data_IF_357941576613
#
_entry.id   IF_357941576613
#
_cell.length_a   1.000
_cell.length_b   1.000
_cell.length_c   1.000
_cell.angle_alpha   90.00
_cell.angle_beta   90.00
_cell.angle_gamma   90.00
#
_symmetry.space_group_name_H-M   'P 1'
#
loop_
_entity.id
_entity.type
_entity.pdbx_description
1 polymer ?
#
# COMPACT_ATOMS: atom_id res chain seq x y z
N UNK A 1 10.41 -0.91 10.20
CA UNK A 1 9.22 -1.57 9.52
C UNK A 1 9.41 -2.33 8.39
N UNK A 2 10.55 -2.08 7.36
CA UNK A 2 10.57 -2.76 5.75
C UNK A 2 10.46 -4.17 6.26
N UNK A 3 11.84 -4.29 7.43
CA UNK A 3 11.81 -5.94 7.93
C UNK A 3 10.40 -6.80 8.13
N UNK A 4 9.19 -5.79 8.93
CA UNK A 4 8.03 -6.59 9.33
C UNK A 4 7.39 -6.65 8.47
N UNK A 5 7.62 -5.94 7.42
CA UNK A 5 6.58 -6.24 6.06
C UNK A 5 6.75 -6.93 5.08
N UNK A 6 8.39 -7.09 5.25
CA UNK A 6 9.13 -8.04 4.36
C UNK A 6 8.86 -9.61 4.80
N UNK A 7 8.73 -9.48 6.12
CA UNK A 7 8.78 -10.87 6.89
C UNK A 7 6.78 -11.31 6.77
N UNK A 8 6.17 -10.44 7.03
CA UNK A 8 4.88 -10.48 6.61
C UNK A 8 4.48 -11.32 5.64
N UNK A 9 4.84 -10.46 4.41
CA UNK A 9 5.09 -10.99 2.77
C UNK A 9 5.54 -11.80 2.93
N UNK A 10 6.53 -12.68 3.46
CA UNK A 10 7.31 -13.84 2.94
C UNK A 10 6.19 -14.92 3.83
N UNK A 11 5.79 -14.97 5.36
CA UNK A 11 5.08 -15.93 5.53
C UNK A 11 3.14 -15.66 4.45
N UNK A 12 2.79 -14.67 4.43
CA UNK A 12 1.62 -14.82 3.27
C UNK A 12 2.32 -15.44 1.72
N UNK A 13 2.77 -14.89 1.46
CA UNK A 13 4.07 -15.87 0.17
C UNK A 13 3.98 -17.28 0.88
N UNK A 14 4.14 -17.91 2.08
CA UNK A 14 4.84 -18.92 1.79
C UNK A 14 3.29 -19.78 2.23
N UNK A 15 2.47 -19.23 2.55
CA UNK A 15 1.42 -19.57 2.99
C UNK A 15 0.49 -19.84 1.70
N UNK A 16 0.43 -19.28 0.89
CA UNK A 16 -0.12 -18.83 -0.53
C UNK A 16 0.19 -20.81 -1.35
N UNK A 17 1.84 -20.66 -1.05
CA UNK A 17 2.60 -21.91 -1.97
C UNK A 17 2.14 -22.20 -1.15
N UNK A 18 2.04 -23.14 -0.04
CA UNK A 18 1.43 -24.33 0.88
C UNK A 18 0.02 -24.38 0.86
N UNK A 19 -1.13 -23.38 0.36
CA UNK A 19 -2.07 -23.34 0.10
C UNK A 19 -2.36 -23.85 -1.52
N UNK A 20 -1.59 -23.96 -2.31
CA UNK A 20 -1.95 -24.19 -4.03
C UNK A 20 -2.74 -23.11 -4.34
N UNK A 21 -2.79 -21.67 -3.62
CA UNK A 21 -3.88 -20.56 -4.18
C UNK A 21 -2.74 -19.99 -5.54
N UNK A 22 -3.87 -20.21 -6.57
CA UNK A 22 -3.74 -19.41 -7.51
C UNK A 22 -2.99 -17.54 -7.57
N UNK A 23 -2.18 -17.29 -8.17
CA UNK A 23 -1.69 -15.98 -7.77
C UNK A 23 -2.66 -15.18 -8.70
N UNK A 24 -3.36 -15.54 -8.79
CA UNK A 24 -5.05 -14.46 -9.31
C UNK A 24 -5.85 -14.41 -7.76
N UNK A 25 -5.79 -15.12 -7.04
CA UNK A 25 -6.70 -14.63 -6.25
C UNK A 25 -6.40 -13.94 -4.64
N UNK A 26 -4.88 -13.46 -5.70
CA UNK A 26 -4.40 -12.29 -4.50
C UNK A 26 -4.29 -10.84 -5.06
N UNK A 27 -4.78 -10.47 -6.23
CA UNK A 27 -5.27 -9.23 -6.97
C UNK A 27 -4.03 -9.16 -8.31
N UNK A 28 -3.62 -10.23 -8.59
CA UNK A 28 -2.54 -10.45 -9.97
C UNK A 28 -3.17 -11.19 -10.95
N UNK A 29 -3.60 -10.21 -11.59
CA UNK A 29 -4.92 -10.39 -13.15
C UNK A 29 -4.07 -10.28 -14.09
N UNK A 30 -3.35 -11.12 -14.78
CA UNK A 30 -2.48 -10.53 -16.29
C UNK A 30 -3.23 -10.01 -17.51
N UNK A 31 -4.88 -9.82 -17.04
CA UNK A 31 -5.45 -9.18 -18.00
C UNK A 31 -6.04 -8.04 -18.08
N UNK A 32 -5.72 -7.28 -16.72
CA UNK A 32 -5.97 -5.92 -15.59
C UNK A 32 -4.78 -5.57 -15.32
N UNK A 33 -3.57 -5.94 -15.89
CA UNK A 33 -2.25 -5.67 -15.67
C UNK A 33 -1.45 -4.39 -16.68
N UNK A 34 -2.31 -3.57 -17.58
CA UNK A 34 -1.96 -2.74 -18.42
C UNK A 34 -2.86 -1.63 -17.40
N UNK A 35 -4.71 -1.57 -17.45
CA UNK A 35 -5.13 -0.60 -16.96
C UNK A 35 -4.65 -0.50 -15.42
N UNK A 36 -4.39 -1.63 -14.78
CA UNK A 36 -3.67 -1.15 -13.17
C UNK A 36 -2.51 -0.82 -13.53
N UNK A 37 -1.57 -0.43 -14.11
CA UNK A 37 -0.54 0.38 -14.65
C UNK A 37 -0.70 1.59 -14.55
N UNK A 38 -1.45 1.81 -15.48
CA UNK A 38 -1.85 2.91 -16.56
C UNK A 38 -2.88 3.97 -15.08
N UNK A 39 -3.46 3.30 -13.90
CA UNK A 39 -3.79 4.04 -13.14
C UNK A 39 -3.11 4.26 -11.90
N UNK A 40 -2.23 3.33 -11.68
CA UNK A 40 -1.32 3.52 -10.81
C UNK A 40 -0.68 4.70 -11.05
N UNK A 41 0.24 4.71 -12.01
CA UNK A 41 0.88 6.05 -12.73
C UNK A 41 0.34 7.05 -13.15
N UNK A 42 -0.89 7.32 -13.45
CA UNK A 42 -1.82 8.83 -13.15
C UNK A 42 -1.75 8.65 -11.78
N UNK A 43 -2.00 7.99 -10.90
CA UNK A 43 -1.91 8.35 -9.23
C UNK A 43 -0.66 8.76 -8.69
N UNK A 44 0.85 7.62 -9.28
CA UNK A 44 1.83 8.50 -8.91
C UNK A 44 1.82 10.04 -9.35
N UNK A 45 1.88 10.40 -11.05
CA UNK A 45 1.80 11.47 -11.15
C UNK A 45 1.50 12.60 -10.30
N UNK A 46 0.09 12.72 -10.00
CA UNK A 46 -1.15 13.22 -9.58
C UNK A 46 -0.69 13.15 -8.38
N UNK A 47 -0.12 12.34 -7.44
CA UNK A 47 1.01 12.66 -6.22
C UNK A 47 1.84 13.34 -5.75
N UNK A 48 2.75 13.14 -6.96
CA UNK A 48 3.96 14.01 -7.21
C UNK A 48 3.39 15.64 -7.69
N UNK A 49 2.44 16.06 -8.36
CA UNK A 49 2.26 17.60 -8.33
C UNK A 49 1.58 17.83 -7.19
N UNK A 50 0.71 17.19 -6.81
CA UNK A 50 -0.20 17.87 -5.56
C UNK A 50 0.85 18.16 -4.19
N UNK A 51 2.10 17.60 -4.21
CA UNK A 51 2.95 17.28 -3.26
C UNK A 51 3.98 18.40 -4.03
N UNK A 52 4.11 19.16 -4.98
CA UNK A 52 5.20 19.92 -5.27
C UNK A 52 6.59 19.52 -5.59
N UNK A 53 6.53 17.91 -5.82
CA UNK A 53 8.14 17.49 -5.56
C UNK A 53 8.09 17.14 -6.87
N UNK A 54 7.49 17.55 -8.09
CA UNK A 54 7.75 17.25 -9.39
C UNK A 54 9.51 17.74 -10.16
N UNK A 55 9.36 19.21 -9.45
CA UNK A 55 10.40 20.04 -9.89
C UNK A 55 11.74 19.80 -9.40
N UNK A 56 11.45 19.05 -7.80
CA UNK A 56 12.85 18.32 -7.20
C UNK A 56 13.49 17.18 -7.73
N UNK A 57 12.42 16.33 -8.57
CA UNK A 57 12.99 15.46 -9.13
C UNK A 57 14.36 15.39 -10.28
N UNK A 58 13.58 16.69 -10.90
CA UNK A 58 14.58 17.35 -11.99
C UNK A 58 16.03 18.21 -11.82
N UNK A 59 16.37 18.59 -10.36
CA UNK A 59 17.19 19.52 -10.14
C UNK A 59 18.16 18.92 -9.33
N UNK A 60 17.71 18.39 -8.08
CA UNK A 60 18.77 17.89 -7.09
C UNK A 60 17.94 16.25 -6.34
N UNK A 61 18.08 15.55 -7.10
CA UNK A 61 17.74 13.97 -6.31
C UNK A 61 18.51 13.68 -5.85
N UNK A 62 18.76 13.30 -4.08
CA UNK A 62 19.59 12.54 -3.39
C UNK A 62 19.36 11.42 -3.44
N UNK A 63 21.28 10.83 -3.74
CA UNK A 63 20.93 9.10 -4.12
C UNK A 63 20.06 8.42 -2.43
N UNK A 64 19.82 8.68 -1.57
CA UNK A 64 19.13 8.03 -0.85
C UNK A 64 17.71 8.20 -1.24
N UNK A 65 17.16 9.49 -1.93
CA UNK A 65 15.62 9.46 -2.46
C UNK A 65 15.80 8.11 -3.62
N UNK A 66 16.66 7.75 -4.03
CA UNK A 66 16.83 6.46 -5.30
C UNK A 66 16.92 5.26 -4.66
N UNK A 67 17.36 5.22 -3.20
CA UNK A 67 17.51 4.04 -3.04
C UNK A 67 15.98 3.65 -1.75
N UNK A 68 15.59 4.89 -1.31
CA UNK A 68 14.42 5.08 -1.38
C UNK A 68 13.06 4.35 -1.72
N UNK A 69 13.09 4.99 -2.96
CA UNK A 69 12.08 4.75 -4.06
C UNK A 69 12.02 3.01 -4.26
N UNK A 70 13.39 2.45 -4.39
CA UNK A 70 13.08 1.20 -4.23
C UNK A 70 12.54 0.08 -3.34
N UNK A 71 12.90 0.60 -2.03
CA UNK A 71 12.59 0.07 -0.99
C UNK A 71 10.93 0.34 -0.71
N UNK A 72 10.64 1.61 -1.24
CA UNK A 72 8.95 2.03 -1.03
C UNK A 72 8.03 0.89 -2.03
N UNK A 73 8.94 0.86 -3.13
CA UNK A 73 7.71 -0.41 -3.84
C UNK A 73 7.97 -1.44 -3.49
N UNK A 74 8.99 -1.74 -3.05
CA UNK A 74 9.09 -3.13 -2.75
C UNK A 74 8.09 -3.36 -1.54
N UNK A 75 8.02 -2.64 -0.29
CA UNK A 75 7.01 -2.41 0.68
C UNK A 75 5.93 -1.96 0.66
N UNK A 76 5.51 -0.90 -0.52
CA UNK A 76 4.42 -0.91 -0.79
C UNK A 76 3.60 -2.31 -1.54
N UNK A 77 4.30 -2.62 -2.73
CA UNK A 77 3.89 -4.06 -2.90
C UNK A 77 3.42 -5.30 -2.03
N UNK A 78 4.66 -5.34 -1.38
CA UNK A 78 4.67 -6.33 -0.57
C UNK A 78 3.54 -6.12 0.60
N UNK A 79 3.02 -4.65 1.07
CA UNK A 79 2.34 -4.80 2.03
C UNK A 79 1.15 -4.61 1.44
N UNK A 80 0.31 -4.35 0.11
CA UNK A 80 -0.82 -4.25 -0.41
C UNK A 80 -1.42 -5.54 -1.38
N UNK A 81 -0.16 -6.67 -1.57
CA UNK A 81 -0.36 -7.85 -1.73
C UNK A 81 -0.80 -8.65 -0.63
N UNK A 82 -0.44 -8.31 0.59
CA UNK A 82 -1.03 -8.54 1.76
C UNK A 82 -2.05 -8.62 2.17
N UNK A 83 -2.32 -7.40 2.63
CA UNK A 83 -3.73 -7.05 3.13
C UNK A 83 -5.17 -6.62 2.30
N UNK A 84 -4.69 -5.62 0.92
CA UNK A 84 -5.47 -5.84 -0.42
C UNK A 84 -5.63 -6.96 -1.04
N UNK A 85 -4.83 -7.66 -1.76
CA UNK A 85 -4.91 -8.48 -2.37
C UNK A 85 -5.47 -10.12 -1.77
N UNK A 86 -4.43 -10.48 -0.56
CA UNK A 86 -5.23 -11.78 0.21
C UNK A 86 -6.42 -11.07 1.19
N UNK A 87 -5.85 -10.32 2.34
CA UNK A 87 -6.64 -9.98 3.38
C UNK A 87 -8.01 -10.29 2.99
N UNK A 88 -8.31 -8.89 2.53
CA UNK A 88 -9.01 -7.78 1.91
C UNK A 88 -10.21 -8.56 1.28
N UNK A 89 -10.00 -9.51 0.48
CA UNK A 89 -10.44 -10.60 -0.61
C UNK A 89 -10.96 -11.98 0.25
N UNK A 90 -10.57 -12.18 1.24
CA UNK A 90 -10.66 -13.25 2.03
C UNK A 90 -12.15 -12.41 2.86
N UNK A 91 -12.05 -11.58 3.60
CA UNK A 91 -12.79 -10.83 4.58
C UNK A 91 -14.33 -10.50 3.61
N UNK A 92 -14.10 -10.43 2.21
CA UNK A 92 -15.26 -9.52 1.54
C UNK A 92 -15.76 -10.64 1.19
N UNK A 93 -15.18 -12.09 0.87
CA UNK A 93 -15.67 -13.20 0.91
C UNK A 93 -16.77 -13.76 1.74
N UNK A 94 -16.20 -13.76 2.78
CA UNK A 94 -17.21 -13.88 4.53
C UNK A 94 -17.78 -12.70 4.65
N UNK A 95 -17.75 -11.92 4.80
CA UNK A 95 -18.38 -10.77 5.47
C UNK A 95 -19.41 -9.83 4.53
N UNK A 96 -19.03 -9.96 2.86
CA UNK A 96 -19.60 -8.88 2.17
C UNK A 96 -18.82 -8.21 1.42
N UNK A 97 -19.21 -7.02 0.25
CA UNK A 97 -17.92 -6.13 -0.06
C UNK A 97 -17.64 -4.79 1.40
N UNK A 98 -18.73 -4.00 1.72
CA UNK A 98 -18.78 -3.11 2.52
C UNK A 98 -18.02 -3.73 3.66
N UNK A 99 -18.41 -4.71 4.58
CA UNK A 99 -17.95 -4.81 5.37
C UNK A 99 -16.38 -5.04 5.61
N UNK A 100 -16.28 -6.34 4.90
CA UNK A 100 -14.84 -6.92 4.42
C UNK A 100 -13.70 -5.71 3.92
N UNK A 101 -14.21 -5.13 3.30
CA UNK A 101 -13.51 -3.60 3.06
C UNK A 101 -13.49 -2.52 4.54
N UNK A 102 -14.12 -2.52 5.20
CA UNK A 102 -13.97 -1.80 6.45
C UNK A 102 -13.22 -2.80 7.32
N UNK A 103 -13.16 -4.01 7.38
CA UNK A 103 -12.90 -4.56 7.89
C UNK A 103 -10.90 -4.59 7.87
N UNK A 104 -10.96 -4.71 6.62
CA UNK A 104 -9.22 -5.24 6.53
C UNK A 104 -8.60 -3.98 6.45
N UNK A 105 -9.47 -2.95 6.40
CA UNK A 105 -9.10 -1.49 6.72
C UNK A 105 -8.45 -0.98 7.76
N UNK A 106 -9.56 -1.26 9.01
CA UNK A 106 -9.03 -1.31 10.01
C UNK A 106 -7.96 -2.39 10.15
N UNK A 107 -7.72 -3.33 10.25
CA UNK A 107 -6.75 -4.63 10.31
C UNK A 107 -4.82 -3.44 10.29
N UNK A 108 -5.20 -3.39 8.68
CA UNK A 108 -4.26 -2.13 8.27
C UNK A 108 -3.61 -1.31 9.06
N UNK A 109 -4.84 -0.10 9.62
CA UNK A 109 -4.40 0.26 10.40
C UNK A 109 -3.89 0.02 11.20
N UNK A 110 -4.55 -1.02 12.15
CA UNK A 110 -3.47 -1.57 13.39
C UNK A 110 -2.10 -2.27 13.45
N UNK A 111 -2.06 -2.79 11.98
CA UNK A 111 -0.67 -3.05 12.21
C UNK A 111 0.27 -1.91 11.31
N UNK A 112 -0.20 -0.69 10.63
CA UNK A 112 0.69 0.55 10.67
C UNK A 112 1.13 1.24 12.30
N UNK A 113 0.07 0.89 13.62
CA UNK A 113 -0.04 1.72 14.44
C UNK A 113 1.69 1.83 14.57
N UNK A 114 2.28 0.71 14.84
CA UNK A 114 3.52 0.65 15.59
C UNK A 114 4.36 1.61 14.99
N UNK A 115 4.42 1.61 13.39
CA UNK A 115 5.14 2.38 12.52
C UNK A 115 4.65 4.18 12.80
N UNK A 116 3.83 4.63 13.64
CA UNK A 116 3.40 5.54 13.80
C UNK A 116 4.36 6.43 15.38
N UNK A 117 4.28 4.91 16.21
CA UNK A 117 4.90 5.45 17.55
C UNK A 117 5.80 6.26 17.32
N UNK A 118 6.91 6.03 16.35
CA UNK A 118 8.22 7.28 15.87
C UNK A 118 7.39 8.49 16.26
N UNK A 119 6.37 8.90 16.23
CA UNK A 119 6.11 10.53 16.11
C UNK A 119 5.88 10.70 17.85
N UNK A 120 6.02 9.80 18.98
CA UNK A 120 5.51 10.08 20.13
C UNK A 120 3.90 9.40 20.47
N UNK A 121 4.33 8.57 21.17
CA UNK A 121 2.49 8.20 21.72
C UNK A 121 2.31 9.00 22.04
N UNK A 122 0.69 9.79 22.18
CA UNK A 122 -0.46 10.65 22.92
C UNK A 122 0.15 11.88 22.38
N UNK A 123 1.13 12.25 21.40
CA UNK A 123 1.36 13.75 20.55
C UNK A 123 0.55 13.94 19.70
N UNK A 124 0.03 15.40 19.57
CA UNK A 124 -1.00 15.79 18.29
C UNK A 124 -0.39 15.37 16.85
N UNK A 125 1.03 15.16 16.40
CA UNK A 125 1.27 14.82 15.37
C UNK A 125 1.29 12.77 15.10
N UNK A 126 1.20 12.14 16.46
CA UNK A 126 0.68 10.70 15.98
C UNK A 126 -0.74 10.67 15.73
N UNK A 127 -1.87 11.36 16.51
CA UNK A 127 -3.15 11.32 16.51
C UNK A 127 -3.54 12.11 14.49
N UNK A 128 -2.57 13.10 14.29
CA UNK A 128 -3.16 13.21 12.84
C UNK A 128 -2.67 11.84 11.73
N UNK A 129 -1.46 11.51 12.40
CA UNK A 129 -0.92 10.45 11.76
C UNK A 129 -1.65 9.20 11.35
N UNK A 130 -2.58 9.06 12.72
CA UNK A 130 -3.54 7.70 12.46
C UNK A 130 -4.50 7.99 11.81
N UNK A 131 -4.99 9.57 11.76
CA UNK A 131 -5.98 9.51 11.22
C UNK A 131 -6.29 9.90 9.59
N UNK A 132 -5.12 10.43 9.06
CA UNK A 132 -4.36 10.45 7.70
C UNK A 132 -4.12 8.87 6.93
N UNK A 133 -3.84 7.95 8.30
CA UNK A 133 -3.58 6.71 8.16
C UNK A 133 -5.00 5.78 7.77
N UNK A 134 -5.87 6.28 8.43
CA UNK A 134 -7.32 5.86 8.46
C UNK A 134 -7.67 5.83 7.08
N UNK A 135 -7.91 7.22 6.97
CA UNK A 135 -8.38 8.16 5.16
C UNK A 135 -7.42 7.07 4.01
N UNK A 136 -6.08 7.30 4.08
CA UNK A 136 -4.99 6.00 3.42
C UNK A 136 -5.30 5.00 2.95
N UNK A 137 -5.96 4.28 4.22
CA UNK A 137 -6.59 3.28 4.29
C UNK A 137 -7.86 2.66 3.69
N UNK A 138 -8.59 3.40 3.22
CA UNK A 138 -10.12 3.37 3.04
C UNK A 138 -9.68 3.47 1.93
N UNK A 139 -9.00 4.33 1.23
CA UNK A 139 -8.91 4.63 -0.32
C UNK A 139 -7.93 3.46 -0.80
N UNK A 140 -7.09 2.79 -0.67
CA UNK A 140 -6.64 1.86 -0.70
C UNK A 140 -6.81 1.10 -1.05
N UNK A 141 -8.33 0.49 0.28
CA UNK A 141 -8.94 -0.56 -0.19
C UNK A 141 -10.15 -0.30 -1.30
N UNK A 142 -10.44 1.12 -1.04
CA UNK A 142 -11.55 1.07 -2.34
C UNK A 142 -10.86 1.38 -3.61
N UNK A 143 -9.61 1.58 -3.72
CA UNK A 143 -8.73 1.85 -5.09
C UNK A 143 -8.78 -0.28 -5.96
N UNK A 144 -8.48 -0.88 -5.06
CA UNK A 144 -8.52 -2.39 -4.86
C UNK A 144 -10.11 -2.81 -5.65
N UNK A 145 -10.89 -2.54 -4.64
CA UNK A 145 -12.33 -2.94 -5.50
C UNK A 145 -12.56 -2.34 -7.16
N UNK A 146 -11.92 -1.18 -6.96
CA UNK A 146 -12.12 -0.68 -8.31
C UNK A 146 -11.16 -1.06 -9.72
N UNK A 147 -9.51 -0.98 -9.38
CA UNK A 147 -8.65 -1.65 -10.29
C UNK A 147 -9.11 -3.24 -10.24
N UNK A 148 -8.99 -3.95 -9.22
CA UNK A 148 -9.25 -5.47 -8.97
C UNK A 148 -7.69 -5.46 -9.23
N UNK A 149 -7.15 -4.63 -9.33
CA UNK A 149 -5.45 -4.91 -9.23
C UNK A 149 -4.32 -4.70 -8.24
N UNK A 150 -4.11 -5.64 -7.79
CA UNK A 150 -2.63 -5.01 -6.74
C UNK A 150 -2.00 -3.91 -6.81
N UNK A 151 -1.28 -3.60 -8.21
CA UNK A 151 -0.14 -2.69 -8.46
C UNK A 151 -1.18 -1.37 -8.89
N UNK A 152 -2.00 -1.10 -8.71
CA UNK A 152 -2.88 0.54 -8.33
C UNK A 152 -2.72 0.55 -6.78
N UNK A 153 -2.96 0.24 -5.98
CA UNK A 153 -3.19 0.94 -4.46
C UNK A 153 -1.55 0.36 -4.25
N UNK A 154 -0.61 -0.55 -4.45
CA UNK A 154 0.66 -1.00 -4.47
C UNK A 154 1.91 0.87 -4.73
N UNK A 155 1.46 0.82 -6.00
CA UNK A 155 2.30 2.05 -6.94
C UNK A 155 1.67 3.59 -6.28
N UNK A 156 0.67 3.33 -5.75
CA UNK A 156 0.03 4.91 -5.20
C UNK A 156 0.89 4.99 -3.65
N UNK A 157 0.56 3.76 -2.70
CA UNK A 157 1.50 3.50 -1.22
C UNK A 157 2.79 3.76 -1.46
N UNK A 158 3.38 2.75 -2.26
CA UNK A 158 5.10 3.20 -2.74
C UNK A 158 5.43 4.36 -2.88
N UNK A 159 4.87 5.26 -3.74
CA UNK A 159 5.19 6.85 -4.08
C UNK A 159 4.64 7.69 -2.85
N UNK A 160 3.58 7.04 -2.17
CA UNK A 160 3.32 7.94 -0.84
C UNK A 160 4.55 7.79 0.36
N UNK A 161 4.74 6.81 0.67
CA UNK A 161 5.81 6.45 1.52
C UNK A 161 7.11 7.04 1.10
N UNK A 162 7.39 7.44 -0.77
CA UNK A 162 8.65 7.47 -1.21
C UNK A 162 9.20 9.69 -1.16
N UNK A 163 7.84 9.94 -0.99
CA UNK A 163 7.85 11.45 -1.39
C UNK A 163 8.29 12.43 0.47
N UNK A 164 7.85 11.09 1.21
CA UNK A 164 9.05 11.62 2.66
C UNK A 164 10.37 11.68 2.98
N UNK A 165 10.85 11.10 1.53
CA UNK A 165 12.47 11.14 1.45
C UNK A 165 12.54 11.85 -0.32
N UNK A 166 11.75 12.42 -0.44
CA UNK A 166 12.38 13.54 -1.42
C UNK A 166 11.89 15.26 -0.60
#
# INVERSE_FOLDING_TARGET
MGILAMIAFAVVATLLVLRGQPWRSSGWHKNLTRPGIQFGLALVFLTLFLRGKFLTMFQDMPEVALWALLFSLVIGLAEETVFRGYLQMRLISVWGNQKGWLAASALYVLWRIPSWLVFGWGTQAFWIQVALGILQSLLLGWMMLKSRHVLTPGLYHAVSLWVAYL
#
